data_IF_038810050856
#
_entry.id   IF_038810050856
#
_cell.length_a   1.000
_cell.length_b   1.000
_cell.length_c   1.000
_cell.angle_alpha   90.00
_cell.angle_beta   90.00
_cell.angle_gamma   90.00
#
_symmetry.space_group_name_H-M   'P 1'
#
loop_
_entity.id
_entity.type
_entity.pdbx_description
1 polymer ?
#
# COMPACT_ATOMS: atom_id res chain seq x y z
N UNK A 1 -2.93 -2.46 -22.41
CA UNK A 1 -2.69 -1.72 -21.94
C UNK A 1 -3.94 -0.96 -20.86
N UNK A 2 -5.02 -0.59 -21.51
CA UNK A 2 -6.40 -0.58 -21.21
C UNK A 2 -6.62 -0.96 -19.71
N UNK A 3 -6.79 -2.62 -20.32
CA UNK A 3 -7.01 -3.14 -19.19
C UNK A 3 -6.10 -2.92 -17.33
N UNK A 4 -4.88 -3.01 -17.74
CA UNK A 4 -3.75 -2.79 -16.86
C UNK A 4 -4.29 -1.69 -15.76
N UNK A 5 -4.53 -0.21 -16.47
CA UNK A 5 -5.12 0.73 -16.21
C UNK A 5 -6.55 0.81 -15.48
N UNK A 6 -7.38 -0.56 -15.62
CA UNK A 6 -8.59 -0.59 -15.28
C UNK A 6 -8.67 -0.99 -13.96
N UNK A 7 -7.06 -2.49 -13.78
CA UNK A 7 -7.25 -3.46 -12.76
C UNK A 7 -6.54 -2.46 -11.47
N UNK A 8 -5.81 -1.26 -11.97
CA UNK A 8 -5.09 -0.01 -11.08
C UNK A 8 -6.18 0.48 -10.08
N UNK A 9 -7.26 0.97 -10.99
CA UNK A 9 -8.11 1.77 -10.90
C UNK A 9 -9.07 1.30 -9.72
N UNK A 10 -9.61 -0.04 -10.12
CA UNK A 10 -10.21 -1.34 -9.54
C UNK A 10 -9.49 -0.94 -7.48
N UNK A 11 -8.01 -1.04 -8.30
CA UNK A 11 -7.27 -1.54 -6.78
C UNK A 11 -7.03 -0.27 -6.00
N UNK A 12 -7.10 0.87 -6.56
CA UNK A 12 -7.68 2.35 -6.04
C UNK A 12 -9.08 2.60 -5.48
N UNK A 13 -10.03 1.98 -5.95
CA UNK A 13 -11.21 2.45 -5.85
C UNK A 13 -11.79 1.47 -4.83
N UNK A 14 -11.21 -0.22 -4.51
CA UNK A 14 -11.59 -1.48 -3.73
C UNK A 14 -10.65 -1.64 -2.74
N UNK A 15 -9.29 -1.12 -2.57
CA UNK A 15 -7.92 -1.73 -1.87
C UNK A 15 -7.67 -0.35 -1.07
N UNK A 16 -7.30 0.90 -1.98
CA UNK A 16 -6.84 2.14 -1.31
C UNK A 16 -7.80 2.63 -0.06
N UNK A 17 -8.89 2.80 -0.97
CA UNK A 17 -10.34 3.70 -0.64
C UNK A 17 -10.71 2.92 0.77
N UNK A 18 -11.11 1.64 0.88
CA UNK A 18 -11.02 1.18 2.19
C UNK A 18 -9.87 1.54 3.25
N UNK A 19 -8.45 1.03 2.60
CA UNK A 19 -7.37 1.45 3.66
C UNK A 19 -7.49 2.32 4.16
N UNK A 20 -7.62 3.48 3.76
CA UNK A 20 -7.48 5.32 3.72
C UNK A 20 -8.65 5.19 4.96
N UNK A 21 -9.61 4.84 4.59
CA UNK A 21 -10.48 5.07 5.94
C UNK A 21 -10.45 4.40 6.61
N UNK A 22 -10.16 3.30 6.69
CA UNK A 22 -10.00 2.43 8.24
C UNK A 22 -8.40 2.93 8.94
N UNK A 23 -7.52 3.44 7.98
CA UNK A 23 -6.43 3.74 8.71
C UNK A 23 -6.23 5.17 9.23
N UNK A 24 -7.50 5.81 9.12
CA UNK A 24 -8.19 7.63 9.29
C UNK A 24 -9.11 7.32 11.02
N UNK A 25 -9.63 5.80 10.56
CA UNK A 25 -10.54 5.75 11.71
C UNK A 25 -10.66 4.61 12.64
N UNK A 26 -10.92 4.44 13.77
CA UNK A 26 -11.23 3.07 14.32
C UNK A 26 -10.18 3.65 15.86
N UNK A 27 -9.89 2.43 16.28
CA UNK A 27 -8.69 1.82 17.19
C UNK A 27 -7.41 1.78 16.84
N UNK A 28 -6.37 1.68 17.53
CA UNK A 28 -4.75 2.11 16.95
C UNK A 28 -4.23 0.58 15.87
N UNK A 29 -4.97 -0.55 16.32
CA UNK A 29 -4.81 -1.59 16.08
C UNK A 29 -5.54 -1.73 14.10
N UNK A 30 -7.02 -1.05 14.21
CA UNK A 30 -7.69 -1.27 13.04
C UNK A 30 -6.84 -0.26 12.51
N UNK A 31 -6.33 0.81 13.01
CA UNK A 31 -5.62 2.06 12.01
C UNK A 31 -4.56 1.54 11.23
N UNK A 32 -3.36 0.61 12.43
CA UNK A 32 -2.46 0.24 11.39
C UNK A 32 -2.70 -0.97 10.47
N UNK A 33 -3.57 -2.04 10.77
CA UNK A 33 -4.36 -2.77 9.55
C UNK A 33 -4.73 -1.97 8.50
N UNK A 34 -5.44 -0.61 8.43
CA UNK A 34 -5.34 0.46 7.06
C UNK A 34 -4.36 0.40 6.82
N UNK A 35 -3.40 1.25 7.26
CA UNK A 35 -1.89 1.08 6.74
C UNK A 35 -1.40 0.28 6.00
N UNK A 36 -1.15 -0.80 6.30
CA UNK A 36 -0.56 -1.97 5.95
C UNK A 36 -1.35 -2.24 4.41
N UNK A 37 -2.59 -2.30 4.53
CA UNK A 37 -3.53 -2.64 3.01
C UNK A 37 -3.22 -1.69 2.12
N UNK A 38 -3.08 -0.16 2.79
CA UNK A 38 -2.94 0.76 1.89
C UNK A 38 -1.75 0.83 0.95
N UNK A 39 -0.17 0.22 1.88
CA UNK A 39 0.93 -0.16 1.73
C UNK A 39 0.94 -0.87 0.42
N UNK A 40 0.26 -1.89 0.51
CA UNK A 40 0.50 -3.40 -0.11
C UNK A 40 -0.37 -2.64 -1.48
N UNK A 41 -1.48 -2.48 -1.70
CA UNK A 41 -2.09 -1.49 -2.52
C UNK A 41 -1.19 -0.75 -3.06
N UNK A 42 -0.81 0.25 -2.36
CA UNK A 42 -0.14 1.15 -3.42
C UNK A 42 0.83 0.11 -3.95
N UNK A 43 1.89 -0.28 -3.91
CA UNK A 43 3.24 -1.02 -4.25
C UNK A 43 2.46 -1.98 -5.18
N UNK A 44 0.78 -2.62 -5.58
CA UNK A 44 0.12 -3.29 -6.83
C UNK A 44 0.14 -2.00 -7.35
N UNK A 45 -0.77 -1.09 -7.26
CA UNK A 45 -0.86 -0.16 -8.23
C UNK A 45 0.31 0.35 -9.16
N UNK A 46 1.83 0.70 -8.37
CA UNK A 46 3.15 1.18 -9.16
C UNK A 46 3.60 0.22 -10.20
N UNK A 47 3.33 -0.91 -9.68
CA UNK A 47 4.20 -2.12 -10.32
C UNK A 47 3.06 -2.41 -11.26
N UNK A 48 1.83 -1.80 -11.74
CA UNK A 48 0.84 -2.24 -12.73
C UNK A 48 0.82 -0.89 -13.49
N UNK A 49 1.64 0.57 -13.20
CA UNK A 49 1.76 1.78 -13.60
C UNK A 49 2.92 1.30 -14.68
N UNK A 50 3.91 0.81 -14.02
CA UNK A 50 5.34 0.71 -14.75
C UNK A 50 5.35 -0.47 -15.54
N UNK A 51 4.48 -1.34 -15.46
CA UNK A 51 4.29 -2.57 -16.81
C UNK A 51 3.29 -1.67 -17.62
N UNK A 52 2.53 -0.74 -17.44
CA UNK A 52 1.42 0.06 -18.61
C UNK A 52 2.65 0.97 -19.12
N UNK A 53 2.89 1.71 -18.59
CA UNK A 53 3.85 3.27 -18.91
C UNK A 53 5.48 3.29 -18.75
N UNK A 54 5.81 2.68 -17.71
CA UNK A 54 7.43 2.66 -17.03
C UNK A 54 8.45 1.98 -17.55
N UNK A 55 9.89 2.41 -17.37
CA UNK A 55 11.00 1.98 -17.58
C UNK A 55 11.17 1.03 -16.57
N UNK A 56 11.74 -0.39 -17.16
CA UNK A 56 12.07 -1.16 -16.15
C UNK A 56 13.03 -0.83 -14.92
N UNK A 57 13.37 -0.33 -14.91
CA UNK A 57 14.75 0.87 -13.62
C UNK A 57 13.17 1.12 -12.32
N UNK A 58 11.95 1.59 -13.10
CA UNK A 58 11.09 1.85 -12.39
C UNK A 58 10.89 1.13 -11.37
N UNK A 59 11.09 -0.29 -11.55
CA UNK A 59 10.72 -1.16 -10.03
C UNK A 59 11.05 -1.18 -8.81
N UNK A 60 12.72 0.01 -8.66
CA UNK A 60 13.15 0.35 -7.30
C UNK A 60 11.75 0.84 -6.75
N UNK A 61 11.45 1.91 -7.20
CA UNK A 61 10.60 2.44 -6.33
C UNK A 61 9.54 1.47 -5.43
N UNK A 62 8.59 0.88 -6.09
CA UNK A 62 7.51 -0.28 -5.17
C UNK A 62 8.88 -1.37 -4.46
N UNK A 63 9.62 -1.81 -4.94
CA UNK A 63 10.28 -2.43 -3.71
C UNK A 63 11.04 -2.01 -2.86
N UNK A 64 11.57 -0.59 -2.36
CA UNK A 64 12.04 0.55 -1.79
C UNK A 64 10.89 1.28 -0.44
N UNK A 65 9.72 0.74 -1.07
CA UNK A 65 8.39 1.24 -0.31
C UNK A 65 7.83 -0.34 0.31
N UNK A 66 8.04 -1.45 -0.20
CA UNK A 66 7.59 -2.76 0.47
C UNK A 66 8.96 -2.70 1.87
N UNK A 67 10.14 -2.47 1.55
CA UNK A 67 10.98 -2.66 2.71
C UNK A 67 10.83 -1.54 3.79
N UNK A 68 10.00 -0.32 3.41
CA UNK A 68 10.32 0.46 4.35
C UNK A 68 8.51 0.35 4.81
N UNK A 69 7.51 -0.21 4.47
CA UNK A 69 6.33 -0.07 5.15
C UNK A 69 6.04 -1.03 6.00
N UNK A 70 7.17 -2.57 4.95
CA UNK A 70 7.35 -3.41 6.60
C UNK A 70 7.80 -3.31 7.86
N UNK A 71 9.16 -2.05 7.79
CA UNK A 71 9.78 -1.74 8.82
C UNK A 71 9.23 -0.44 9.71
N UNK A 72 8.25 -0.21 8.99
CA UNK A 72 7.38 1.04 9.34
C UNK A 72 6.14 0.52 10.40
N UNK A 73 5.60 -0.91 10.16
CA UNK A 73 4.51 -1.29 10.85
C UNK A 73 5.24 -2.29 12.20
N UNK A 74 6.55 -2.80 11.89
CA UNK A 74 7.22 -3.08 12.79
C UNK A 74 7.42 -2.47 14.03
N UNK A 75 7.85 -1.00 13.56
CA UNK A 75 7.73 -0.50 14.91
C UNK A 75 6.43 0.24 15.34
N UNK A 76 5.65 0.52 14.55
CA UNK A 76 4.59 0.77 15.33
C UNK A 76 3.89 -0.55 16.04
N UNK A 77 3.66 -1.51 15.71
CA UNK A 77 3.46 -2.71 16.46
C UNK A 77 4.25 -3.04 17.34
N UNK A 78 5.78 -2.69 17.69
CA UNK A 78 6.25 -2.76 18.83
C UNK A 78 6.06 -1.95 19.80
N UNK A 79 5.60 -0.43 19.46
CA UNK A 79 4.94 0.23 20.67
C UNK A 79 3.64 -0.24 20.62
N UNK A 80 2.19 -0.83 20.13
CA UNK A 80 1.45 -1.39 20.47
C UNK A 80 1.62 -1.92 21.32
N UNK A 81 2.12 -3.02 21.18
CA UNK A 81 2.78 -4.15 22.26
C UNK A 81 3.55 -4.07 23.42
N UNK A 82 3.83 -2.71 23.38
CA UNK A 82 4.84 -2.29 24.47
C UNK A 82 3.74 -1.36 25.17
N UNK A 83 2.30 -1.01 25.33
CA UNK A 83 1.24 -0.50 26.03
C UNK A 83 0.54 -1.28 26.85
#
# INVERSE_FOLDING_TARGET
MTWLLLAALVLLAGGLGPGLWLAARGDAVERLAGLELAGAVTVLVLLLLIQAYGPSSAIILPLVLVVLAFAGTLVFVRLLGAR
#
